data_IF_340068596311
#
_entry.id   IF_340068596311
#
_cell.length_a   1.000
_cell.length_b   1.000
_cell.length_c   1.000
_cell.angle_alpha   90.00
_cell.angle_beta   90.00
_cell.angle_gamma   90.00
#
_symmetry.space_group_name_H-M   'P 1'
#
loop_
_entity.id
_entity.type
_entity.pdbx_description
1 polymer ?
#
# COMPACT_ATOMS: atom_id res chain seq x y z
N UNK A 1 14.10 6.55 -0.22
CA UNK A 1 12.84 6.69 1.20
C UNK A 1 11.12 6.20 0.18
N UNK A 2 11.00 5.59 0.84
CA UNK A 2 9.33 5.33 0.37
C UNK A 2 8.68 5.92 1.37
N UNK A 3 7.14 6.21 1.17
CA UNK A 3 6.31 6.79 1.93
C UNK A 3 5.47 5.31 2.90
N UNK A 4 5.86 5.05 3.51
CA UNK A 4 4.95 3.93 4.77
C UNK A 4 3.59 4.48 5.44
N UNK A 5 3.33 3.31 5.52
CA UNK A 5 1.52 3.16 6.04
C UNK A 5 0.87 4.78 6.29
N UNK A 6 0.72 5.50 7.56
CA UNK A 6 0.50 7.22 7.73
C UNK A 6 0.90 8.10 6.92
N UNK A 7 1.74 8.22 6.16
CA UNK A 7 2.29 8.88 5.47
C UNK A 7 1.94 8.87 4.05
N UNK A 8 1.15 7.53 3.70
CA UNK A 8 0.78 7.60 2.38
C UNK A 8 -0.76 7.95 2.33
N UNK A 9 -0.67 9.29 1.94
CA UNK A 9 -2.08 10.37 1.82
C UNK A 9 -2.62 10.31 0.39
N UNK A 10 -2.63 9.67 -0.54
CA UNK A 10 -3.40 9.28 -1.88
C UNK A 10 -4.90 8.76 -1.90
N UNK A 11 -5.34 9.66 -2.30
CA UNK A 11 -6.82 9.28 -2.46
C UNK A 11 -7.64 8.28 -2.82
N UNK A 12 -6.38 7.20 -3.90
CA UNK A 12 -6.45 6.17 -4.79
C UNK A 12 -5.04 5.63 -4.97
N UNK A 13 -5.01 4.09 -4.72
CA UNK A 13 -3.29 3.37 -4.79
C UNK A 13 -4.18 2.17 -5.33
N UNK A 14 -2.85 1.33 -6.38
CA UNK A 14 -2.79 -0.05 -6.85
C UNK A 14 -2.60 -0.74 -5.79
N UNK A 15 -3.01 -1.45 -5.01
CA UNK A 15 -2.70 -2.71 -3.87
C UNK A 15 -1.96 -4.26 -4.56
N UNK A 16 -0.93 -4.10 -3.87
CA UNK A 16 0.02 -5.68 -4.32
C UNK A 16 -0.09 -6.49 -2.44
N UNK A 17 -0.24 -7.55 -2.58
CA UNK A 17 -0.27 -8.37 -1.36
C UNK A 17 0.88 -8.65 -1.33
N UNK A 18 1.26 -9.34 0.33
CA UNK A 18 2.67 -9.68 0.35
C UNK A 18 2.91 -10.82 -0.87
N UNK A 19 1.98 -11.80 -1.37
CA UNK A 19 2.44 -12.83 -2.09
C UNK A 19 2.79 -12.04 -3.46
N UNK A 20 2.14 -11.36 -3.79
CA UNK A 20 2.35 -10.23 -5.04
C UNK A 20 1.15 -10.70 -5.95
N UNK A 21 -0.16 -10.79 -5.18
CA UNK A 21 -1.53 -10.68 -5.85
C UNK A 21 -1.62 -9.23 -6.02
N UNK A 22 -2.30 -8.84 -7.07
CA UNK A 22 -3.12 -7.42 -6.67
C UNK A 22 -4.84 -7.83 -6.12
N UNK A 23 -4.81 -6.83 -5.34
CA UNK A 23 -5.74 -6.66 -4.66
C UNK A 23 -6.70 -5.86 -5.15
N UNK A 24 -6.37 -4.42 -6.22
CA UNK A 24 -7.08 -3.52 -7.06
C UNK A 24 -6.83 -2.64 -6.61
N UNK A 25 -7.64 -1.78 -6.59
CA UNK A 25 -7.89 0.55 -6.76
C UNK A 25 -8.72 0.08 -5.40
N UNK A 26 -8.48 1.01 -4.29
CA UNK A 26 -8.81 1.39 -3.18
C UNK A 26 -8.32 3.02 -2.63
N UNK A 27 -8.99 3.35 -1.52
CA UNK A 27 -8.89 4.34 -0.96
C UNK A 27 -6.88 3.70 -0.39
N UNK A 28 -6.21 4.92 0.04
CA UNK A 28 -5.10 4.55 1.11
C UNK A 28 -5.26 4.22 2.65
N UNK A 29 -6.51 4.38 2.59
CA UNK A 29 -7.26 4.19 4.38
C UNK A 29 -7.80 2.38 4.28
N UNK A 30 -8.38 2.22 3.10
CA UNK A 30 -8.81 1.12 2.92
C UNK A 30 -7.51 -0.27 3.25
N UNK A 31 -6.72 0.33 2.41
CA UNK A 31 -4.97 -0.59 2.35
C UNK A 31 -4.24 -0.65 3.64
N UNK A 32 -4.37 0.56 4.06
CA UNK A 32 -3.74 0.64 5.38
C UNK A 32 -4.26 0.18 6.49
N UNK A 33 -5.87 -0.39 6.39
CA UNK A 33 -6.62 -1.57 7.14
C UNK A 33 -6.20 -2.91 7.23
N UNK A 34 -6.25 -3.17 5.57
CA UNK A 34 -5.28 -4.92 5.08
C UNK A 34 -4.64 -4.84 5.86
N UNK A 35 -3.45 -3.87 5.88
CA UNK A 35 -1.45 -3.59 6.13
C UNK A 35 -2.06 -4.02 7.84
N UNK A 36 -2.91 -3.27 8.73
CA UNK A 36 -2.99 -3.71 10.10
C UNK A 36 -3.18 -4.92 10.65
N UNK A 37 -4.58 -5.11 9.81
CA UNK A 37 -5.19 -6.58 9.94
C UNK A 37 -4.11 -7.48 9.66
N UNK A 38 -3.32 -7.66 9.11
CA UNK A 38 -1.87 -8.77 8.10
C UNK A 38 -1.14 -8.61 9.08
N UNK A 39 -0.95 -7.52 9.67
CA UNK A 39 0.58 -6.95 10.91
C UNK A 39 1.54 -6.85 9.74
N UNK A 40 1.04 -6.41 8.54
CA UNK A 40 2.40 -5.50 7.82
C UNK A 40 2.15 -4.23 7.51
N UNK A 41 3.52 -3.69 6.73
CA UNK A 41 3.84 -2.14 6.37
C UNK A 41 2.89 -2.05 5.27
N UNK A 42 2.14 -0.66 4.84
CA UNK A 42 1.66 -0.49 3.59
C UNK A 42 2.90 0.43 2.91
N UNK A 43 3.15 -0.12 2.27
CA UNK A 43 4.44 1.04 1.41
C UNK A 43 5.02 0.66 -0.05
N UNK A 44 4.27 2.05 -0.35
CA UNK A 44 4.40 3.28 -1.61
C UNK A 44 5.63 2.62 -2.61
N UNK A 45 5.60 1.57 -3.24
CA UNK A 45 6.93 1.21 -4.20
C UNK A 45 6.95 1.88 -5.59
N UNK A 46 5.44 2.58 -6.15
CA UNK A 46 5.92 2.74 -7.38
C UNK A 46 4.93 4.38 -7.40
N UNK A 47 5.90 5.72 -7.02
CA UNK A 47 5.06 6.92 -6.57
C UNK A 47 4.62 7.54 -7.83
N UNK A 48 5.06 7.22 -9.12
CA UNK A 48 4.95 8.23 -10.30
C UNK A 48 4.06 7.38 -11.00
N UNK A 49 3.46 6.08 -10.53
CA UNK A 49 2.34 4.99 -10.92
C UNK A 49 0.83 6.16 -10.97
N UNK A 50 -0.06 5.87 -11.99
CA UNK A 50 -1.34 6.38 -11.46
C UNK A 50 -2.48 5.51 -11.80
N UNK A 51 -3.45 5.00 -10.82
CA UNK A 51 -2.74 5.04 -9.26
C UNK A 51 -1.16 4.79 -8.90
N UNK A 52 -0.99 5.40 -7.92
CA UNK A 52 0.61 5.06 -7.23
C UNK A 52 0.62 3.30 -6.88
N UNK A 53 1.30 3.04 -6.73
CA UNK A 53 1.48 1.16 -6.41
C UNK A 53 2.01 1.29 -5.27
N UNK A 54 1.19 0.47 -4.61
CA UNK A 54 1.10 0.11 -2.92
C UNK A 54 1.52 -1.25 -2.75
N UNK A 55 2.76 -1.84 -2.01
CA UNK A 55 2.91 -3.59 -1.66
C UNK A 55 2.45 -3.35 -0.41
N UNK A 56 1.71 -4.36 -0.05
CA UNK A 56 1.80 -5.18 1.42
C UNK A 56 3.34 -5.85 1.81
N UNK A 57 3.99 -5.38 2.94
CA UNK A 57 5.33 -5.99 3.20
C UNK A 57 5.75 -5.74 4.44
N UNK A 58 6.45 -6.43 4.92
CA UNK A 58 7.09 -6.25 6.18
C UNK A 58 8.57 -5.44 5.88
N UNK A 59 7.95 -4.30 6.25
CA UNK A 59 9.53 -2.62 6.49
C UNK A 59 9.92 -2.39 7.70
N UNK A 60 9.63 -3.36 8.48
CA UNK A 60 10.35 -3.16 10.39
C UNK A 60 11.45 -3.60 10.59
#
# INVERSE_FOLDING_TARGET
MHQINEEIRDSEIRLISATGEQLGIMSAAQAQHIADEQGLDLVKISPQAKPPVCKLMDYG
#
